data_IF_228843675195
#
_entry.id   IF_228843675195
#
_cell.length_a   1.000
_cell.length_b   1.000
_cell.length_c   1.000
_cell.angle_alpha   90.00
_cell.angle_beta   90.00
_cell.angle_gamma   90.00
#
_symmetry.space_group_name_H-M   'P 1'
#
loop_
_entity.id
_entity.type
_entity.pdbx_description
1 polymer ?
#
# COMPACT_ATOMS: atom_id res chain seq x y z
N UNK A 1 -19.28 -11.62 1.49
CA UNK A 1 -17.63 -11.06 1.45
C UNK A 1 -16.69 -11.90 1.94
N UNK A 2 -15.84 -12.69 1.38
CA UNK A 2 -14.69 -13.60 2.42
C UNK A 2 -13.60 -12.52 2.42
N UNK A 3 -12.74 -13.28 3.11
CA UNK A 3 -11.62 -12.53 4.09
C UNK A 3 -10.80 -12.35 2.70
N UNK A 4 -10.69 -13.50 1.49
CA UNK A 4 -9.93 -13.32 0.18
C UNK A 4 -10.47 -12.02 -0.70
N UNK A 5 -11.74 -12.29 -0.98
CA UNK A 5 -12.29 -11.26 -1.72
C UNK A 5 -12.06 -9.83 -0.87
N UNK A 6 -12.03 -9.89 0.27
CA UNK A 6 -11.72 -8.30 1.37
C UNK A 6 -9.95 -7.87 0.80
N UNK A 7 -9.25 -8.98 1.44
CA UNK A 7 -7.89 -8.81 0.57
C UNK A 7 -7.61 -8.13 -0.45
N UNK A 8 -8.39 -9.05 -1.84
CA UNK A 8 -8.42 -8.66 -3.34
C UNK A 8 -8.85 -7.19 -2.92
N UNK A 9 -10.04 -6.51 -2.79
CA UNK A 9 -10.49 -5.74 -3.04
C UNK A 9 -9.40 -4.20 -2.05
N UNK A 10 -8.94 -4.78 -1.23
CA UNK A 10 -7.99 -3.83 -0.16
C UNK A 10 -6.89 -3.97 -0.68
N UNK A 11 -6.05 -4.70 -1.28
CA UNK A 11 -4.25 -4.95 -1.04
C UNK A 11 -4.25 -5.10 -3.10
N UNK A 12 -4.62 -6.51 -3.32
CA UNK A 12 -3.89 -7.09 -4.35
C UNK A 12 -4.89 -6.21 -5.64
N UNK A 13 -5.81 -5.65 -5.67
CA UNK A 13 -6.45 -5.52 -6.90
C UNK A 13 -6.13 -3.94 -7.00
N UNK A 14 -5.88 -3.32 -5.97
CA UNK A 14 -5.05 -1.94 -6.12
C UNK A 14 -3.59 -1.78 -6.30
N UNK A 15 -2.87 -2.70 -5.94
CA UNK A 15 -1.63 -2.55 -6.10
C UNK A 15 -1.35 -3.26 -7.51
N UNK A 16 -2.34 -4.26 -8.57
CA UNK A 16 -2.42 -4.84 -9.40
C UNK A 16 -2.27 -3.36 -10.53
N UNK A 17 -3.41 -2.77 -10.44
CA UNK A 17 -3.84 -1.51 -10.81
C UNK A 17 -3.16 -0.05 -11.20
N UNK A 18 -1.88 0.15 -9.91
CA UNK A 18 -0.77 0.35 -10.14
C UNK A 18 0.46 0.32 -10.66
N UNK A 19 0.21 -1.50 -11.32
CA UNK A 19 1.35 -1.53 -11.89
C UNK A 19 2.94 -2.16 -10.40
N UNK A 20 2.03 -2.32 -8.90
CA UNK A 20 3.07 -2.09 -8.38
C UNK A 20 3.04 -3.76 -7.63
N UNK A 21 2.37 -4.94 -8.09
CA UNK A 21 2.10 -6.96 -7.80
C UNK A 21 3.84 -6.53 -7.45
N UNK A 22 4.94 -6.45 -8.23
CA UNK A 22 6.23 -7.26 -7.94
C UNK A 22 6.68 -6.30 -6.57
N UNK A 23 6.07 -5.33 -6.01
CA UNK A 23 6.89 -4.82 -4.54
C UNK A 23 5.94 -4.86 -3.23
N UNK A 24 4.53 -4.82 -3.68
CA UNK A 24 3.42 -4.79 -2.85
C UNK A 24 1.94 -5.80 -3.01
N UNK A 25 0.86 -5.55 -2.02
CA UNK A 25 -0.20 -5.77 -2.41
C UNK A 25 -0.66 -7.78 -2.32
N UNK A 26 0.32 -8.82 -1.81
CA UNK A 26 0.40 -9.91 -1.23
C UNK A 26 1.96 -10.17 -0.47
N UNK A 27 1.69 -11.26 -0.27
CA UNK A 27 3.05 -12.17 0.77
C UNK A 27 3.59 -13.06 0.17
N UNK A 28 4.07 -13.11 -1.17
CA UNK A 28 4.71 -13.79 -1.83
C UNK A 28 6.51 -13.41 -1.65
N UNK A 29 7.06 -14.28 -1.73
CA UNK A 29 8.60 -14.64 -1.49
C UNK A 29 9.06 -12.96 -2.78
N UNK A 30 9.79 -12.60 -2.57
CA UNK A 30 10.77 -11.36 -3.03
C UNK A 30 9.71 -10.02 -3.30
N UNK A 31 8.68 -9.83 -2.37
CA UNK A 31 7.69 -8.28 -2.51
C UNK A 31 8.37 -7.90 -0.66
N UNK A 32 8.06 -6.74 -1.11
CA UNK A 32 8.22 -5.83 0.38
C UNK A 32 7.45 -6.67 1.93
N UNK A 33 8.07 -6.66 3.10
CA UNK A 33 7.40 -7.20 4.30
C UNK A 33 6.67 -6.18 4.39
N UNK A 34 5.60 -6.04 3.76
CA UNK A 34 4.51 -4.73 4.56
C UNK A 34 3.00 -5.87 4.91
N UNK A 35 3.23 -5.98 6.17
CA UNK A 35 2.39 -7.05 6.79
C UNK A 35 1.43 -6.51 7.50
N UNK A 36 -0.01 -6.52 7.60
CA UNK A 36 -0.69 -5.98 8.87
C UNK A 36 -1.24 -7.92 9.24
N UNK A 37 -1.62 -7.75 10.66
CA UNK A 37 -1.88 -8.94 11.25
C UNK A 37 -2.92 -8.19 12.33
N UNK A 38 -4.28 -9.16 12.31
CA UNK A 38 -5.36 -8.88 12.75
C UNK A 38 -5.56 -9.59 13.93
N UNK A 39 -6.60 -9.02 15.34
CA UNK A 39 -6.59 -9.65 16.29
C UNK A 39 -7.88 -10.51 15.92
N UNK A 40 -8.20 -11.64 15.51
CA UNK A 40 -9.57 -11.86 15.04
C UNK A 40 -9.22 -13.68 14.67
N UNK A 41 -10.19 -14.38 15.11
CA UNK A 41 -10.21 -15.71 14.24
C UNK A 41 -10.96 -15.74 13.64
N UNK A 42 -10.45 -16.06 12.42
CA UNK A 42 -11.56 -16.37 10.81
C UNK A 42 -11.97 -17.92 10.89
N UNK A 43 -11.74 -18.60 11.65
CA UNK A 43 -12.63 -20.62 11.65
C UNK A 43 -13.24 -20.25 12.75
N UNK A 44 -13.40 -19.19 13.44
CA UNK A 44 -14.51 -19.05 14.44
C UNK A 44 -15.93 -18.50 13.81
N UNK A 45 -16.74 -18.48 14.29
CA UNK A 45 -18.30 -17.59 13.88
C UNK A 45 -18.32 -16.25 14.76
N UNK A 46 -17.81 -14.64 14.38
CA UNK A 46 -18.15 -13.77 15.18
C UNK A 46 -19.22 -13.65 15.49
N UNK A 47 -19.36 -13.15 17.14
CA UNK A 47 -20.76 -13.39 17.67
C UNK A 47 -21.21 -11.91 17.27
N UNK A 48 -20.54 -11.27 17.38
CA UNK A 48 -20.65 -8.95 16.93
C UNK A 48 -20.23 -8.84 15.78
N UNK A 49 -20.69 -8.35 15.01
CA UNK A 49 -20.02 -7.55 13.85
C UNK A 49 -18.96 -6.52 14.35
N UNK A 50 -19.21 -5.36 14.99
CA UNK A 50 -18.05 -4.80 15.97
C UNK A 50 -16.98 -5.56 16.12
N UNK A 51 -16.79 -6.73 16.59
CA UNK A 51 -15.31 -6.96 16.85
C UNK A 51 -14.80 -7.12 15.50
N UNK A 52 -15.15 -7.59 14.08
CA UNK A 52 -14.33 -7.90 13.02
C UNK A 52 -14.07 -5.99 13.35
N UNK A 53 -14.68 -4.91 12.90
CA UNK A 53 -14.81 -3.35 12.79
C UNK A 53 -13.61 -3.17 13.76
N UNK A 54 -14.00 -3.38 14.72
CA UNK A 54 -12.75 -3.22 15.70
C UNK A 54 -11.14 -3.97 15.74
N UNK A 55 -11.26 -5.16 15.15
CA UNK A 55 -10.02 -5.44 14.80
C UNK A 55 -9.29 -4.87 13.84
N UNK A 56 -9.76 -4.86 12.42
CA UNK A 56 -9.23 -3.76 11.36
C UNK A 56 -8.95 -2.03 11.67
N UNK A 57 -9.72 -1.77 12.65
CA UNK A 57 -9.40 -0.14 13.20
C UNK A 57 -8.49 -0.37 13.53
N UNK A 58 -7.88 -1.66 14.89
CA UNK A 58 -6.40 -1.62 15.57
C UNK A 58 -6.18 -2.82 15.36
N UNK A 59 -5.05 -2.48 14.45
CA UNK A 59 -4.30 -3.98 14.00
C UNK A 59 -3.20 -4.41 15.11
N UNK A 60 -2.79 -5.80 15.14
CA UNK A 60 -2.45 -6.14 16.59
C UNK A 60 -0.67 -5.89 16.38
N UNK A 61 -0.23 -6.08 15.14
CA UNK A 61 1.06 -6.12 13.88
C UNK A 61 1.25 -4.99 12.63
N UNK A 62 1.79 -4.43 12.54
CA UNK A 62 2.40 -3.94 11.23
C UNK A 62 3.70 -3.62 11.04
N UNK A 63 4.19 -4.39 9.83
CA UNK A 63 5.51 -4.11 9.31
C UNK A 63 5.47 -3.28 8.11
N UNK A 64 6.08 -2.43 8.35
CA UNK A 64 6.71 -1.79 7.17
C UNK A 64 8.30 -1.91 6.62
N UNK A 65 7.96 -2.51 5.31
CA UNK A 65 9.56 -2.59 4.70
C UNK A 65 10.39 -3.51 5.89
N UNK A 66 9.67 -4.68 6.19
CA UNK A 66 10.25 -5.28 7.18
C UNK A 66 10.31 -4.64 9.01
N UNK A 67 9.73 -3.62 9.45
CA UNK A 67 10.16 -2.81 10.36
C UNK A 67 8.89 -2.96 10.79
N UNK A 68 8.93 -3.24 12.26
CA UNK A 68 7.56 -3.18 13.27
C UNK A 68 7.14 -1.53 13.12
N UNK A 69 5.96 -1.09 12.76
CA UNK A 69 5.55 -0.09 13.08
C UNK A 69 4.54 0.06 13.90
N UNK A 70 3.98 -0.48 14.21
CA UNK A 70 2.54 -0.77 14.98
C UNK A 70 2.57 -2.40 15.70
N UNK A 71 2.26 -1.67 17.19
CA UNK A 71 1.62 -2.80 18.06
C UNK A 71 0.71 -2.57 18.86
N UNK A 72 0.07 -3.63 18.79
CA UNK A 72 -1.55 -3.71 19.85
C UNK A 72 -2.51 -2.15 19.47
N UNK A 73 -1.77 -1.69 18.30
CA UNK A 73 -2.97 -0.55 17.53
C UNK A 73 -2.15 0.73 18.29
N UNK A 74 -1.16 0.66 18.58
CA UNK A 74 -0.17 2.08 19.16
C UNK A 74 0.94 2.01 17.98
N UNK A 75 1.01 3.33 17.40
CA UNK A 75 2.23 3.33 16.45
C UNK A 75 3.78 3.29 17.58
N UNK A 76 4.46 2.06 17.00
CA UNK A 76 5.48 2.52 17.62
C UNK A 76 6.79 2.70 16.80
N UNK A 77 6.57 3.01 15.58
CA UNK A 77 8.24 3.37 14.74
C UNK A 77 7.48 4.16 13.60
N UNK A 78 8.04 5.54 12.78
CA UNK A 78 7.79 5.89 11.98
C UNK A 78 7.99 5.08 10.92
N UNK A 79 9.10 3.84 10.53
CA UNK A 79 9.39 3.15 9.98
C UNK A 79 10.12 4.00 8.29
N UNK A 80 10.23 3.19 7.75
CA UNK A 80 11.17 4.19 6.06
C UNK A 80 10.34 4.18 5.36
N UNK A 81 10.35 5.36 4.78
CA UNK A 81 9.51 6.34 3.89
C UNK A 81 10.05 6.19 2.42
N UNK A 82 9.43 5.90 1.24
CA UNK A 82 10.12 5.93 -0.07
C UNK A 82 8.96 6.75 -0.85
N UNK A 83 9.25 7.82 -1.54
CA UNK A 83 8.42 7.95 -3.40
C UNK A 83 8.92 7.53 -3.93
N UNK A 84 7.37 7.10 -4.97
CA UNK A 84 7.28 6.38 -5.83
C UNK A 84 7.09 7.64 -6.65
N UNK A 85 7.92 7.28 -7.94
CA UNK A 85 7.94 7.76 -9.55
C UNK A 85 8.19 7.43 -10.34
N UNK A 86 7.32 7.72 -11.66
CA UNK A 86 7.53 7.29 -12.64
C UNK A 86 8.44 7.98 -13.90
N UNK A 87 9.93 7.39 -13.90
CA UNK A 87 11.30 7.49 -14.72
C UNK A 87 10.87 7.68 -16.60
N UNK A 88 9.52 8.19 -16.73
CA UNK A 88 9.18 7.67 -18.38
C UNK A 88 10.64 8.20 -19.15
N UNK A 89 11.01 7.43 -19.87
CA UNK A 89 12.00 7.33 -21.41
C UNK A 89 11.36 7.73 -22.69
N UNK A 90 11.25 8.85 -22.72
CA UNK A 90 10.90 9.07 -24.45
C UNK A 90 12.20 10.26 -24.82
N UNK A 91 11.52 10.18 -26.33
CA UNK A 91 12.85 10.90 -27.03
C UNK A 91 12.28 12.32 -27.24
N UNK A 92 13.29 12.85 -27.25
CA UNK A 92 13.52 14.59 -26.33
C UNK A 92 12.47 15.20 -28.12
N UNK A 93 11.64 15.86 -27.87
CA UNK A 93 10.95 16.67 -29.07
C UNK A 93 11.64 18.22 -28.58
N UNK A 94 12.35 19.03 -29.20
CA UNK A 94 12.75 20.29 -29.76
C UNK A 94 11.65 21.05 -29.17
N UNK A 95 10.50 20.88 -30.06
CA UNK A 95 9.19 21.87 -30.57
C UNK A 95 8.76 21.75 -28.68
N UNK A 96 8.48 20.88 -28.07
CA UNK A 96 7.26 20.65 -26.89
C UNK A 96 8.49 21.39 -25.94
N UNK A 97 9.94 21.17 -26.11
CA UNK A 97 10.80 21.99 -24.85
C UNK A 97 10.78 23.67 -25.60
N UNK A 98 11.41 23.63 -26.41
CA UNK A 98 10.41 25.57 -26.69
C UNK A 98 9.49 25.73 -26.62
N UNK A 99 8.02 25.36 -26.81
CA UNK A 99 6.52 25.47 -25.89
C UNK A 99 6.63 25.33 -24.23
N UNK A 100 7.14 24.33 -24.00
CA UNK A 100 7.35 24.59 -22.31
C UNK A 100 8.36 25.72 -21.89
N UNK A 101 9.25 26.56 -22.60
CA UNK A 101 10.11 27.21 -21.95
C UNK A 101 9.48 28.43 -22.41
N UNK A 102 8.85 28.62 -23.30
CA UNK A 102 8.07 29.99 -23.80
C UNK A 102 7.10 30.63 -22.76
N UNK A 103 6.32 29.65 -22.51
CA UNK A 103 4.26 29.56 -21.68
C UNK A 103 5.70 30.08 -20.35
N UNK A 104 6.67 29.33 -19.98
CA UNK A 104 7.22 29.20 -18.35
C UNK A 104 7.83 30.41 -18.14
N UNK A 105 8.10 30.88 -19.22
CA UNK A 105 8.93 32.93 -19.19
C UNK A 105 7.68 33.89 -18.76
N UNK A 106 6.52 33.52 -19.78
CA UNK A 106 5.50 34.47 -19.92
C UNK A 106 4.42 35.31 -18.83
N UNK A 107 4.57 33.44 -18.39
CA UNK A 107 3.17 33.63 -17.03
C UNK A 107 3.74 32.97 -15.65
#
# INVERSE_FOLDING_TARGET
ISLYELAQMTRAGPAKSLGLTSICGGLKPGMDADIAVYNFNPDTPVANPDDIEKAFTRAAVVFKSGVEVVRDGEIVSNGNKRTLWVNAKVKENPQVMRDINEKFLKY
#
